data_IF_819818062980
#
_entry.id   IF_819818062980
#
_cell.length_a   1.000
_cell.length_b   1.000
_cell.length_c   1.000
_cell.angle_alpha   90.00
_cell.angle_beta   90.00
_cell.angle_gamma   90.00
#
_symmetry.space_group_name_H-M   'P 1'
#
loop_
_entity.id
_entity.type
_entity.pdbx_description
1 polymer ?
#
# COMPACT_ATOMS: atom_id res chain seq x y z
N UNK A 1 0.93 12.88 -23.21
CA UNK A 1 1.96 12.39 -21.91
C UNK A 1 1.58 12.66 -20.59
N UNK A 2 2.12 11.61 -19.77
CA UNK A 2 1.34 11.07 -18.72
C UNK A 2 1.99 12.16 -17.24
N UNK A 3 1.71 12.53 -16.65
CA UNK A 3 1.43 13.70 -15.52
C UNK A 3 2.05 12.40 -14.49
N UNK A 4 2.77 12.89 -13.43
CA UNK A 4 3.11 12.40 -12.31
C UNK A 4 1.94 11.84 -11.22
N UNK A 5 0.73 13.09 -11.42
CA UNK A 5 -0.80 12.67 -11.36
C UNK A 5 -1.26 11.67 -11.65
N UNK A 6 -1.28 11.70 -12.80
CA UNK A 6 -1.77 10.36 -13.72
C UNK A 6 -1.29 9.01 -13.38
N UNK A 7 0.00 8.77 -13.39
CA UNK A 7 0.61 7.77 -12.98
C UNK A 7 0.48 7.54 -11.28
N UNK A 8 0.05 8.09 -10.49
CA UNK A 8 -0.79 8.20 -8.70
C UNK A 8 -2.08 7.81 -9.39
N UNK A 9 -2.67 8.11 -9.72
CA UNK A 9 -4.19 8.11 -9.92
C UNK A 9 -4.45 6.53 -10.73
N UNK A 10 -3.24 6.34 -12.00
CA UNK A 10 -3.40 4.80 -12.84
C UNK A 10 -2.88 3.75 -10.96
N UNK A 11 -2.21 4.31 -10.59
CA UNK A 11 -1.80 3.18 -9.71
C UNK A 11 -2.71 2.97 -8.44
N UNK A 12 -3.48 4.10 -8.08
CA UNK A 12 -4.75 4.09 -7.00
C UNK A 12 -5.83 3.20 -7.84
N UNK A 13 -6.07 3.24 -9.01
CA UNK A 13 -7.24 2.61 -9.91
C UNK A 13 -7.22 1.19 -9.99
N UNK A 14 -5.20 0.66 -10.45
CA UNK A 14 -5.05 -0.96 -10.24
C UNK A 14 -5.09 -1.25 -9.16
N UNK A 15 -5.04 -0.88 -7.82
CA UNK A 15 -4.90 -1.01 -6.55
C UNK A 15 -6.40 -1.42 -6.48
N UNK A 16 -7.54 -0.46 -6.31
CA UNK A 16 -8.83 -0.66 -5.89
C UNK A 16 -9.49 -1.66 -6.70
N UNK A 17 -9.01 -2.00 -8.44
CA UNK A 17 -9.25 -2.96 -9.13
C UNK A 17 -9.01 -4.37 -8.53
N UNK A 18 -7.84 -4.50 -7.93
CA UNK A 18 -7.50 -5.61 -7.76
C UNK A 18 -6.71 -5.90 -8.21
N UNK A 19 -6.38 -5.38 -9.23
CA UNK A 19 -5.11 -5.86 -10.73
C UNK A 19 -3.78 -5.58 -9.75
N UNK A 20 -3.20 -6.59 -9.50
CA UNK A 20 -1.57 -6.40 -8.72
C UNK A 20 -0.44 -6.27 -9.85
N UNK A 21 -0.69 -7.51 -10.95
CA UNK A 21 -0.02 -7.57 -12.16
C UNK A 21 -0.03 -6.02 -12.82
N UNK A 22 -0.52 -5.56 -12.86
CA UNK A 22 -0.71 -4.00 -13.70
C UNK A 22 -0.21 -3.02 -12.94
N UNK A 23 -0.36 -3.20 -11.24
CA UNK A 23 0.09 -1.71 -10.56
C UNK A 23 1.94 -2.36 -10.71
N UNK A 24 1.74 -4.13 -10.28
CA UNK A 24 3.43 -4.25 -10.78
C UNK A 24 4.32 -3.51 -11.68
N UNK A 25 3.46 -3.60 -12.89
CA UNK A 25 3.88 -3.01 -14.16
C UNK A 25 4.64 -1.56 -14.28
N UNK A 26 3.89 -1.27 -13.13
CA UNK A 26 4.20 0.45 -12.80
C UNK A 26 6.03 0.77 -12.31
N UNK A 27 6.05 -0.78 -11.96
CA UNK A 27 7.11 -0.41 -11.45
C UNK A 27 8.89 -0.85 -11.81
N UNK A 28 9.91 -0.33 -12.12
CA UNK A 28 11.33 -0.97 -12.46
C UNK A 28 11.69 -2.04 -12.07
N UNK A 29 12.26 -3.15 -12.98
CA UNK A 29 12.52 -4.59 -12.18
C UNK A 29 13.38 -4.07 -10.80
N UNK A 30 13.86 -3.36 -10.41
CA UNK A 30 15.20 -3.07 -9.33
C UNK A 30 14.35 -2.05 -8.49
N UNK A 31 13.31 -1.90 -8.21
CA UNK A 31 12.65 -1.32 -7.96
C UNK A 31 12.66 -1.60 -5.98
N UNK A 32 12.89 -0.66 -5.64
CA UNK A 32 12.37 -0.91 -4.04
C UNK A 32 11.13 0.04 -3.71
N UNK A 33 10.24 -1.26 -2.84
CA UNK A 33 9.02 -0.65 -2.08
C UNK A 33 9.64 -0.69 -0.58
N UNK A 34 9.72 0.22 0.50
CA UNK A 34 9.23 0.58 1.87
C UNK A 34 7.86 0.64 2.69
N UNK A 35 7.49 -0.42 3.78
CA UNK A 35 6.49 0.17 4.06
C UNK A 35 7.16 0.19 5.55
N UNK A 36 5.77 0.65 6.39
CA UNK A 36 5.87 0.36 7.92
C UNK A 36 5.97 -1.70 8.08
N UNK A 37 5.60 -2.54 7.56
CA UNK A 37 5.85 -3.70 7.47
C UNK A 37 7.29 -4.34 6.92
N UNK A 38 8.14 -3.61 6.50
CA UNK A 38 9.60 -4.06 5.43
C UNK A 38 9.65 -3.50 4.18
N UNK A 39 11.01 -3.63 4.27
CA UNK A 39 11.56 -3.42 2.61
C UNK A 39 11.34 -4.72 1.69
N UNK A 40 10.82 -3.78 0.58
CA UNK A 40 10.59 -5.05 -1.18
C UNK A 40 11.66 -5.14 -1.53
N UNK A 41 12.08 -5.54 -2.39
CA UNK A 41 13.48 -5.36 -3.37
C UNK A 41 12.95 -6.14 -4.72
N UNK A 42 12.42 -5.18 -5.83
CA UNK A 42 12.62 -6.48 -6.79
C UNK A 42 10.61 -6.64 -7.11
N UNK A 43 10.72 -6.65 -8.52
CA UNK A 43 9.14 -6.53 -8.57
C UNK A 43 8.56 -8.07 -8.54
N UNK A 44 9.20 -9.14 -7.97
CA UNK A 44 8.46 -10.00 -7.12
C UNK A 44 8.08 -9.77 -5.92
N UNK A 45 8.79 -9.19 -5.47
CA UNK A 45 8.83 -9.21 -3.93
C UNK A 45 7.57 -8.17 -3.58
N UNK A 46 7.33 -7.21 -4.20
CA UNK A 46 6.70 -5.81 -4.45
C UNK A 46 5.12 -6.69 -4.86
N UNK A 47 5.06 -7.11 -5.59
CA UNK A 47 4.11 -8.49 -5.78
C UNK A 47 3.57 -9.07 -4.82
N UNK A 48 4.51 -9.58 -4.00
CA UNK A 48 4.18 -10.02 -2.89
C UNK A 48 3.38 -9.42 -1.91
N UNK A 49 3.72 -8.38 -1.62
CA UNK A 49 3.51 -7.08 -0.81
C UNK A 49 1.94 -6.86 -1.10
N UNK A 50 1.95 -6.53 -2.40
CA UNK A 50 0.89 -5.73 -2.69
C UNK A 50 -0.44 -6.93 -2.72
N UNK A 51 -0.19 -8.34 -3.02
CA UNK A 51 -1.15 -9.35 -3.02
C UNK A 51 -1.45 -10.06 -1.51
N UNK A 52 -0.57 -9.92 -0.76
CA UNK A 52 -0.99 -9.97 0.77
C UNK A 52 -1.73 -8.92 1.51
N UNK A 53 -1.56 -7.79 0.86
CA UNK A 53 -2.50 -6.63 1.12
C UNK A 53 -3.83 -6.59 0.62
N UNK A 54 -4.37 -6.62 -0.70
CA UNK A 54 -5.34 -7.62 -1.22
C UNK A 54 -6.33 -8.64 -0.77
N UNK A 55 -5.45 -9.57 -0.03
CA UNK A 55 -5.84 -10.65 0.10
C UNK A 55 -6.87 -10.25 1.79
N UNK A 56 -5.70 -9.78 2.61
CA UNK A 56 -6.58 -9.29 4.13
C UNK A 56 -7.45 -8.48 3.42
N UNK A 57 -7.98 -7.40 2.83
CA UNK A 57 -8.48 -6.50 2.50
C UNK A 57 -9.06 -6.08 1.15
N UNK A 58 -10.24 -7.35 0.83
CA UNK A 58 -10.31 -7.53 -0.68
C UNK A 58 -11.10 -6.34 -1.26
N UNK A 59 -11.50 -5.96 -0.62
CA UNK A 59 -12.61 -4.58 -0.60
C UNK A 59 -12.23 -3.18 -0.45
N UNK A 60 -10.51 -3.32 -0.43
CA UNK A 60 -9.71 -2.06 0.23
C UNK A 60 -9.75 -1.01 -1.04
N UNK A 61 -9.92 0.65 -1.04
CA UNK A 61 -10.22 1.37 -1.73
C UNK A 61 -9.06 2.39 -1.56
N UNK A 62 -8.72 2.65 -2.09
CA UNK A 62 -8.07 4.02 -2.00
C UNK A 62 -8.36 5.35 -2.71
N UNK A 63 -8.48 6.60 -1.85
CA UNK A 63 -8.70 7.79 -2.25
C UNK A 63 -7.70 8.93 -2.08
N UNK A 64 -6.98 9.12 -3.27
CA UNK A 64 -6.09 10.63 -3.48
C UNK A 64 -6.68 11.82 -2.86
N UNK A 65 -6.07 12.13 -1.59
CA UNK A 65 -6.35 13.79 -1.24
C UNK A 65 -5.50 14.44 -1.40
N UNK A 66 -4.20 14.54 -1.48
CA UNK A 66 -3.40 15.59 -1.79
C UNK A 66 -2.40 15.06 -2.59
N UNK A 67 -1.66 15.89 -3.27
CA UNK A 67 -0.59 15.33 -4.15
C UNK A 67 0.41 16.94 -4.50
N UNK A 68 1.52 16.26 -4.53
CA UNK A 68 2.78 17.96 -4.49
C UNK A 68 3.78 16.80 -5.70
N UNK A 69 4.10 17.75 -6.59
CA UNK A 69 5.32 16.80 -7.49
C UNK A 69 6.53 18.05 -7.35
N UNK A 70 7.40 16.97 -7.34
CA UNK A 70 8.85 18.15 -8.24
C UNK A 70 9.96 16.74 -8.90
N UNK A 71 9.88 17.65 -10.24
CA UNK A 71 10.67 16.82 -10.94
C UNK A 71 10.34 15.62 -10.97
N UNK A 72 10.97 14.28 -10.72
CA UNK A 72 10.64 13.12 -10.94
C UNK A 72 9.91 12.16 -9.46
N UNK A 73 9.90 13.32 -8.51
CA UNK A 73 9.08 12.78 -7.06
C UNK A 73 8.12 13.30 -7.16
N UNK A 74 7.09 12.38 -6.54
CA UNK A 74 5.81 12.91 -5.99
C UNK A 74 5.73 12.51 -4.79
N UNK A 75 4.93 13.51 -3.87
CA UNK A 75 4.16 13.08 -2.56
C UNK A 75 3.19 13.37 -2.68
N UNK A 76 2.46 12.61 -1.95
CA UNK A 76 0.37 12.56 -2.10
C UNK A 76 0.20 11.80 0.03
N UNK A 77 -0.92 12.17 -0.02
CA UNK A 77 -1.64 11.67 1.14
C UNK A 77 -2.96 10.87 0.58
N UNK A 78 -2.86 9.77 1.18
CA UNK A 78 -4.47 8.80 1.00
C UNK A 78 -5.12 8.36 1.85
N UNK A 79 -6.30 7.98 1.67
CA UNK A 79 -7.19 7.55 2.47
C UNK A 79 -7.95 6.09 2.26
N UNK A 80 -7.67 5.10 2.96
CA UNK A 80 -7.51 3.82 2.45
C UNK A 80 -9.24 3.39 3.61
N UNK A 81 -9.74 2.64 3.06
CA UNK A 81 -10.79 2.00 3.72
C UNK A 81 -11.30 0.16 3.15
N UNK A 82 -11.57 -0.17 3.95
CA UNK A 82 -11.60 -1.84 3.49
C UNK A 82 -11.78 -2.41 4.99
N UNK A 83 -12.51 -3.51 4.66
CA UNK A 83 -12.95 -4.51 5.75
C UNK A 83 -11.89 -5.81 5.39
N UNK A 84 -11.22 -6.10 6.95
CA UNK A 84 -10.51 -7.02 7.07
C UNK A 84 -10.91 -8.50 7.43
N UNK A 85 -11.11 -9.40 5.75
CA UNK A 85 -12.08 -10.68 5.46
C UNK A 85 -11.46 -11.70 5.03
N UNK A 86 -9.74 -11.12 4.46
CA UNK A 86 -8.55 -12.47 4.51
C UNK A 86 -7.93 -11.96 5.73
N UNK A 87 -6.54 -13.48 5.60
CA UNK A 87 -5.81 -13.23 6.62
C UNK A 87 -5.00 -11.84 6.08
N UNK A 88 -3.97 -11.69 8.05
CA UNK A 88 -3.15 -10.47 7.06
C UNK A 88 -1.79 -11.09 7.91
N UNK A 89 -0.72 -11.05 6.49
CA UNK A 89 0.87 -11.77 7.50
C UNK A 89 1.36 -10.75 7.68
N UNK A 90 1.84 -11.06 9.38
CA UNK A 90 2.39 -9.88 10.35
C UNK A 90 3.90 -9.64 9.22
N UNK A 91 4.77 -9.08 9.81
CA UNK A 91 6.01 -9.13 9.59
C UNK A 91 6.79 -10.38 9.93
N UNK A 92 6.88 -10.84 10.94
CA UNK A 92 7.70 -12.14 11.31
C UNK A 92 6.64 -13.47 10.82
N UNK A 93 5.71 -12.82 9.75
CA UNK A 93 5.21 -14.61 9.07
C UNK A 93 4.16 -15.20 9.37
N UNK A 94 3.84 -14.83 10.75
CA UNK A 94 2.60 -15.11 11.57
C UNK A 94 1.30 -14.73 10.29
N UNK A 95 0.29 -15.20 10.83
CA UNK A 95 -1.31 -14.75 10.10
C UNK A 95 -2.27 -14.65 11.19
N UNK A 96 -2.55 -12.68 10.92
CA UNK A 96 -3.67 -12.64 11.65
C UNK A 96 -5.39 -13.03 11.02
N UNK A 97 -6.21 -13.73 11.78
CA UNK A 97 -7.28 -14.42 11.49
C UNK A 97 -7.66 -13.67 10.50
N UNK A 98 -8.77 -13.30 9.77
CA UNK A 98 -9.61 -12.35 9.59
C UNK A 98 -10.59 -12.25 10.83
N UNK A 99 -10.88 -10.40 10.89
CA UNK A 99 -11.44 -9.91 12.19
C UNK A 99 -12.67 -9.53 11.57
N UNK A 100 -13.16 -9.46 10.97
CA UNK A 100 -14.41 -8.84 9.94
C UNK A 100 -14.67 -7.48 9.82
N UNK A 101 -13.44 -6.79 10.58
CA UNK A 101 -13.18 -5.01 10.82
C UNK A 101 -13.18 -4.57 10.13
N UNK A 102 -13.51 -3.47 9.82
CA UNK A 102 -13.61 -2.16 9.03
C UNK A 102 -12.13 -1.82 9.71
N UNK A 103 -11.51 -0.92 8.61
CA UNK A 103 -10.41 0.37 9.23
C UNK A 103 -10.42 1.65 8.24
N UNK A 104 -10.57 2.09 8.69
CA UNK A 104 -9.99 3.83 7.51
C UNK A 104 -8.85 4.28 8.38
N UNK A 105 -8.20 4.80 7.24
CA UNK A 105 -6.47 4.45 7.76
C UNK A 105 -6.17 6.02 6.57
N UNK A 106 -5.36 6.99 7.27
CA UNK A 106 -4.45 8.24 6.27
C UNK A 106 -3.56 7.54 6.43
N UNK A 107 -2.72 7.93 5.04
CA UNK A 107 -0.77 7.64 5.08
C UNK A 107 -0.47 8.90 3.86
N UNK A 108 0.82 8.56 3.74
CA UNK A 108 1.62 8.92 2.99
C UNK A 108 2.30 7.97 2.13
N UNK A 109 3.00 8.43 0.90
CA UNK A 109 3.88 8.01 -0.23
C UNK A 109 4.97 8.81 -0.49
N UNK A 110 6.09 8.93 -0.92
CA UNK A 110 6.82 9.43 -1.35
C UNK A 110 7.04 7.96 -2.75
N UNK A 111 7.34 8.93 -4.00
CA UNK A 111 7.56 8.06 -5.12
C UNK A 111 8.46 8.87 -5.62
N UNK A 112 9.73 8.12 -6.43
CA UNK A 112 10.85 8.74 -7.52
C UNK A 112 11.07 8.11 -8.60
N UNK A 113 10.98 8.17 -9.79
CA UNK A 113 10.70 7.63 -11.30
C UNK A 113 11.59 7.83 -11.97
N UNK A 114 12.21 6.74 -12.53
CA UNK A 114 12.84 6.77 -13.37
C UNK A 114 12.82 6.13 -14.76
N UNK A 115 12.69 6.62 -16.21
CA UNK A 115 12.19 6.43 -17.01
C UNK A 115 10.70 6.57 -17.16
N UNK A 116 10.18 7.22 -16.04
CA UNK A 116 8.64 7.00 -16.34
C UNK A 116 7.73 5.99 -15.28
N UNK A 117 8.85 5.07 -14.84
CA UNK A 117 8.51 4.24 -13.70
C UNK A 117 8.91 4.32 -12.49
N UNK A 118 8.35 3.33 -11.41
CA UNK A 118 8.57 3.83 -10.57
C UNK A 118 9.63 3.16 -9.89
N UNK A 119 10.80 3.81 -9.39
CA UNK A 119 11.62 2.94 -8.53
C UNK A 119 12.13 2.82 -7.42
N UNK A 120 11.55 4.28 -6.74
CA UNK A 120 11.38 3.77 -5.25
C UNK A 120 10.17 4.24 -4.79
N UNK A 121 9.48 3.26 -3.67
CA UNK A 121 8.10 3.83 -3.12
C UNK A 121 7.99 3.51 -1.50
N UNK A 122 8.31 4.65 -0.96
CA UNK A 122 8.01 4.39 0.22
C UNK A 122 6.48 5.30 1.03
N UNK A 123 6.02 3.97 1.53
CA UNK A 123 4.35 3.95 2.13
C UNK A 123 4.77 4.38 3.63
N UNK A 124 4.21 5.47 4.30
CA UNK A 124 4.03 5.84 5.63
C UNK A 124 2.69 5.63 6.26
N UNK A 125 2.19 5.22 7.27
CA UNK A 125 1.12 4.80 7.93
C UNK A 125 1.54 4.63 9.37
N UNK A 126 0.05 4.66 10.24
CA UNK A 126 0.52 4.10 11.84
C UNK A 126 0.25 2.82 11.87
N UNK A 127 0.90 2.12 11.74
CA UNK A 127 0.38 0.49 11.97
C UNK A 127 -0.47 0.16 13.60
N UNK A 128 -0.06 0.82 14.53
CA UNK A 128 -0.93 0.87 16.35
C UNK A 128 -2.50 1.44 15.64
N UNK A 129 -2.51 2.63 14.55
CA UNK A 129 -3.87 2.86 14.14
C UNK A 129 -4.60 1.41 13.84
N UNK A 130 -3.87 0.93 13.06
CA UNK A 130 -4.62 -0.10 12.23
C UNK A 130 -4.78 -1.57 12.69
N UNK A 131 -3.67 -1.78 14.17
CA UNK A 131 -3.56 -2.80 15.20
C UNK A 131 -5.00 -2.43 16.00
N UNK A 132 -5.06 -1.23 16.37
CA UNK A 132 -5.97 -0.45 17.21
C UNK A 132 -7.71 -0.81 16.49
N UNK A 133 -7.71 -0.21 15.12
CA UNK A 133 -8.64 -0.67 14.91
C UNK A 133 -9.47 -2.07 14.58
N UNK A 134 -8.27 -2.89 14.53
CA UNK A 134 -8.56 -4.18 14.78
C UNK A 134 -8.52 -5.44 15.48
N UNK A 135 -8.25 -4.49 16.78
CA UNK A 135 -8.61 -5.16 17.90
C UNK A 135 -7.67 -5.60 18.53
N UNK A 136 -6.53 -5.20 17.84
CA UNK A 136 -5.19 -6.28 18.34
C UNK A 136 -3.81 -6.01 18.67
N UNK A 137 -4.63 -4.60 19.88
CA UNK A 137 -2.85 -3.74 20.19
C UNK A 137 -2.56 -4.48 21.63
N UNK A 138 -1.37 -4.51 21.45
CA UNK A 138 -0.60 -5.15 22.68
C UNK A 138 -0.99 -4.96 23.77
N UNK A 139 -1.39 -5.85 24.83
CA UNK A 139 -2.12 -5.40 26.09
C UNK A 139 -3.76 -4.57 26.05
N UNK A 140 -3.87 -5.06 24.84
CA UNK A 140 -5.66 -4.62 24.68
C UNK A 140 -6.32 -5.43 25.79
N UNK A 141 -7.06 -5.33 26.49
CA UNK A 141 -8.04 -6.34 27.75
C UNK A 141 -8.59 -6.77 26.58
N UNK A 142 -8.60 -8.69 26.72
CA UNK A 142 -9.59 -9.17 26.43
C UNK A 142 -11.42 -9.52 26.35
#
# INVERSE_FOLDING_TARGET
>A
MSSLRDLAEQGFQLYNAGDVEGLVNLYTEDATLVTPWGTFEGRAAIHEAWSRDKAAFPDGTLTLDVLVEQGDTLADEWTIVGTHTGPLVMPDGTELPPTGKRIELKGMELVQLRGGKIVVHRLYWDNMAVAGQLGVLPGAAT
#
